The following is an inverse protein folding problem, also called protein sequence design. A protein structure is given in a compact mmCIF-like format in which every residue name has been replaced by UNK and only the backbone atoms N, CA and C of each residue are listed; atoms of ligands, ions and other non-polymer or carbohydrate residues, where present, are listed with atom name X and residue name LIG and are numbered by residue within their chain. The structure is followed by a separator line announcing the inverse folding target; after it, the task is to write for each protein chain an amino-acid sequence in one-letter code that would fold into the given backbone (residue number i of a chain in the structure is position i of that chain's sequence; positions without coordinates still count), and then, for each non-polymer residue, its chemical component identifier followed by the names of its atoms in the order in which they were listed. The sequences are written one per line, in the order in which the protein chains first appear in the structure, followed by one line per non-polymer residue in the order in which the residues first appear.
data_IF_216889769936
#
_entry.id   IF_216889769936
#
_cell.length_a   1.000
_cell.length_b   1.000
_cell.length_c   1.000
_cell.angle_alpha   90.00
_cell.angle_beta   90.00
_cell.angle_gamma   90.00
#
_symmetry.space_group_name_H-M   'P 1'
#
loop_
_entity.id
_entity.type
_entity.pdbx_description
1 polymer ?
#
# COMPACT_ATOMS: atom_id res chain seq x y z
N UNK A 1 -18.12 -9.48 3.67
CA UNK A 1 -16.80 -9.11 3.80
C UNK A 1 -16.02 -9.42 3.02
N UNK A 2 -15.15 -7.98 2.33
CA UNK A 2 -15.09 -8.03 1.05
C UNK A 2 -13.29 -7.63 0.94
N UNK A 3 -12.28 -7.84 -0.24
CA UNK A 3 -10.95 -7.62 0.19
C UNK A 3 -10.57 -6.44 -0.81
N UNK A 4 -10.04 -5.20 -0.38
CA UNK A 4 -9.84 -4.76 -1.80
C UNK A 4 -8.23 -5.31 -2.25
N UNK A 5 -7.99 -5.82 -2.88
CA UNK A 5 -6.53 -6.62 -3.46
C UNK A 5 -5.66 -5.46 -4.11
N UNK A 6 -6.06 -3.81 -4.24
CA UNK A 6 -5.30 -3.19 -4.39
C UNK A 6 -5.61 -2.12 -4.58
N UNK A 7 -4.96 -1.14 -3.80
CA UNK A 7 -5.49 0.17 -3.32
C UNK A 7 -3.80 1.23 -2.94
N UNK A 8 -4.32 2.24 -3.87
CA UNK A 8 -3.34 3.19 -3.10
C UNK A 8 -3.81 4.11 -1.97
N UNK A 9 -3.96 4.12 -0.82
CA UNK A 9 -5.14 4.83 0.29
C UNK A 9 -3.09 5.29 0.63
N UNK A 10 -2.01 5.31 0.30
CA UNK A 10 -0.86 5.64 0.65
C UNK A 10 -0.57 7.36 -0.18
N UNK A 11 -1.68 7.48 -0.73
CA UNK A 11 -1.46 8.90 -1.79
C UNK A 11 -2.05 9.65 -0.60
N UNK A 12 -1.54 11.14 -1.00
CA UNK A 12 -1.62 12.09 -0.20
C UNK A 12 -3.06 12.85 0.56
N UNK A 13 -3.96 12.33 -0.35
CA UNK A 13 -5.35 12.75 0.14
C UNK A 13 -6.02 12.04 0.70
N UNK A 14 -5.67 10.95 0.50
CA UNK A 14 -6.35 9.85 1.55
C UNK A 14 -5.61 9.84 2.62
N UNK A 15 -4.34 9.25 2.71
CA UNK A 15 -3.37 9.36 3.84
C UNK A 15 -3.44 10.29 4.69
N UNK A 16 -4.34 11.66 4.67
CA UNK A 16 -4.66 12.96 5.75
C UNK A 16 -5.44 12.17 6.82
N UNK A 17 -5.92 11.22 6.30
CA UNK A 17 -7.30 10.80 7.68
C UNK A 17 -7.29 9.49 7.05
N UNK A 18 -6.39 8.40 7.22
CA UNK A 18 -6.86 7.36 7.64
C UNK A 18 -7.57 6.67 8.32
N UNK A 19 -8.24 7.24 9.41
CA UNK A 19 -9.31 6.97 10.17
C UNK A 19 -10.24 6.96 9.69
N UNK A 20 -10.70 8.27 9.02
CA UNK A 20 -12.09 8.15 8.44
C UNK A 20 -12.02 6.94 7.21
N UNK A 21 -10.96 6.81 6.05
CA UNK A 21 -10.87 6.17 5.23
C UNK A 21 -11.06 4.81 5.39
N UNK A 22 -10.40 4.10 6.26
CA UNK A 22 -11.12 3.22 7.76
C UNK A 22 -12.23 2.82 7.97
N UNK A 23 -13.39 3.65 8.35
CA UNK A 23 -14.39 4.02 8.65
C UNK A 23 -15.49 3.60 6.75
N UNK A 24 -14.94 4.13 5.87
CA UNK A 24 -16.09 4.36 5.03
C UNK A 24 -15.79 2.84 4.31
N UNK A 25 -14.68 2.40 4.64
CA UNK A 25 -14.50 0.75 3.95
C UNK A 25 -14.95 -0.01 5.02
N UNK A 26 -14.99 -0.14 6.47
CA UNK A 26 -15.65 -1.20 7.26
C UNK A 26 -16.84 -0.55 6.73
N UNK A 27 -17.76 0.34 6.69
CA UNK A 27 -18.88 0.75 6.52
C UNK A 27 -19.84 0.21 5.42
N UNK A 28 -18.54 0.33 4.53
CA UNK A 28 -19.18 -0.44 3.03
C UNK A 28 -18.58 -2.11 3.09
N UNK A 29 -18.41 -2.18 4.54
CA UNK A 29 -18.17 -4.16 4.23
C UNK A 29 -16.39 -4.60 3.91
N UNK A 30 -15.14 -3.17 3.75
CA UNK A 30 -14.25 -3.75 2.65
C UNK A 30 -13.66 -4.47 4.18
N UNK A 31 -13.39 -5.00 4.88
CA UNK A 31 -12.10 -5.24 6.17
C UNK A 31 -10.74 -5.65 5.67
N UNK A 32 -10.66 -5.53 4.86
CA UNK A 32 -8.97 -6.25 4.17
C UNK A 32 -8.60 -5.44 3.12
N UNK A 33 -7.43 -5.32 3.20
CA UNK A 33 -7.29 -4.34 1.94
C UNK A 33 -5.28 -4.47 1.93
N UNK A 34 -4.63 -4.29 0.15
CA UNK A 34 -3.48 -4.15 -0.33
C UNK A 34 -3.22 -2.68 -0.51
N UNK A 35 -2.09 -2.39 0.30
CA UNK A 35 -1.13 -0.95 0.04
C UNK A 35 -0.38 -1.28 -1.05
N UNK A 36 -0.52 -0.90 -2.21
CA UNK A 36 0.60 -1.33 -3.28
C UNK A 36 1.41 -0.39 -3.85
N UNK A 37 2.43 -0.58 -3.48
CA UNK A 37 3.77 -0.10 -3.96
C UNK A 37 3.94 0.05 -5.73
N UNK A 38 4.54 0.94 -5.83
CA UNK A 38 5.25 1.26 -7.44
C UNK A 38 6.32 1.91 -7.49
N UNK A 39 7.21 2.04 -6.80
CA UNK A 39 8.23 2.49 -6.56
C UNK A 39 8.70 2.37 -5.69
N UNK A 40 10.33 1.84 -5.20
CA UNK A 40 11.24 1.29 -4.05
C UNK A 40 11.17 2.74 -2.76
N UNK A 41 11.12 3.62 -3.58
CA UNK A 41 11.74 4.89 -3.18
C UNK A 41 10.87 4.96 -1.98
N UNK A 42 9.21 4.93 -2.47
CA UNK A 42 7.79 4.95 -1.48
C UNK A 42 8.00 3.79 -0.50
N UNK A 43 8.53 2.70 -0.77
CA UNK A 43 7.79 1.35 -0.32
C UNK A 43 7.97 1.83 1.86
N UNK A 44 8.84 2.67 2.19
CA UNK A 44 8.33 3.08 4.03
C UNK A 44 7.01 3.62 4.09
N UNK A 45 6.77 4.24 2.92
CA UNK A 45 4.98 4.79 3.05
C UNK A 45 4.14 4.51 2.95
N UNK A 46 4.41 3.40 2.19
CA UNK A 46 3.46 1.97 1.99
C UNK A 46 3.43 1.49 3.25
N UNK A 47 4.22 1.06 3.34
CA UNK A 47 4.44 0.03 4.48
C UNK A 47 3.90 0.93 5.88
N UNK A 48 3.95 2.08 5.92
CA UNK A 48 3.60 2.65 7.31
C UNK A 48 1.97 3.18 7.36
N UNK A 49 1.42 2.85 6.23
CA UNK A 49 0.03 3.27 5.57
C UNK A 49 -0.65 1.97 5.74
N UNK A 50 0.16 0.68 5.81
CA UNK A 50 -0.41 -0.43 5.90
C UNK A 50 -0.37 -0.33 7.29
N UNK A 51 0.55 -0.36 7.86
CA UNK A 51 0.71 -0.82 9.61
C UNK A 51 -0.19 0.38 10.30
N UNK A 52 -0.91 1.08 9.83
CA UNK A 52 -2.42 1.64 10.11
C UNK A 52 -3.42 0.75 10.76
N UNK A 53 -3.51 -0.85 10.04
CA UNK A 53 -4.85 -1.05 10.66
C UNK A 53 -4.09 -2.99 10.42
N UNK A 54 -4.60 -4.10 11.13
CA UNK A 54 -3.97 -4.95 11.31
C UNK A 54 -4.47 -6.04 10.00
N UNK A 55 -5.63 -5.74 9.59
CA UNK A 55 -5.98 -5.98 8.13
C UNK A 55 -5.59 -5.18 7.06
N UNK A 56 -4.61 -4.41 6.68
CA UNK A 56 -4.06 -4.21 5.81
C UNK A 56 -2.68 -4.30 5.76
N UNK A 57 -2.46 -4.86 4.39
CA UNK A 57 -1.26 -5.27 3.88
C UNK A 57 -0.58 -4.56 2.97
N UNK A 58 0.91 -4.62 2.41
CA UNK A 58 1.43 -4.14 1.54
C UNK A 58 2.39 -4.91 0.56
N UNK A 59 2.23 -4.48 -0.57
CA UNK A 59 3.14 -4.71 -1.70
C UNK A 59 4.22 -4.50 -1.74
N UNK A 60 5.86 -4.66 -1.93
CA UNK A 60 7.16 -3.92 -2.70
C UNK A 60 7.29 -4.78 -4.15
N UNK A 61 7.46 -3.71 -5.07
CA UNK A 61 8.19 -3.92 -6.18
C UNK A 61 7.98 -2.39 -6.92
N UNK A 62 8.48 -2.38 -8.20
CA UNK A 62 8.41 -1.12 -9.40
C UNK A 62 7.28 -1.43 -10.38
N UNK A 63 6.52 -0.98 -10.36
CA UNK A 63 5.33 -0.58 -11.77
C UNK A 63 5.72 -0.41 -12.69
N UNK A 64 5.84 -1.63 -13.83
CA UNK A 64 6.41 -0.83 -15.20
C UNK A 64 6.24 0.44 -16.08
N UNK A 65 5.37 1.12 -15.48
CA UNK A 65 5.32 2.95 -15.84
C UNK A 65 5.69 3.86 -15.78
N UNK A 66 6.63 3.49 -14.39
CA UNK A 66 8.44 4.50 -13.92
C UNK A 66 9.21 3.77 -14.53
N UNK A 67 10.03 4.57 -15.09
CA UNK A 67 10.68 4.60 -15.55
C UNK A 67 12.21 5.16 -15.45
N UNK A 68 12.48 5.96 -14.26
CA UNK A 68 13.13 6.57 -13.63
C UNK A 68 13.41 6.82 -12.10
N UNK A 69 13.04 5.08 -11.88
CA UNK A 69 12.98 4.44 -10.59
C UNK A 69 13.92 3.82 -10.45
N UNK A 70 14.74 2.95 -9.39
CA UNK A 70 15.33 1.86 -9.04
C UNK A 70 15.00 0.81 -9.20
N UNK A 71 15.42 -0.17 -10.38
CA UNK A 71 14.90 -1.77 -10.83
C UNK A 71 15.22 -2.34 -9.74
N UNK A 72 14.26 -3.21 -9.18
CA UNK A 72 14.53 -4.02 -8.26
C UNK A 72 15.31 -5.33 -8.35
N UNK A 73 16.35 -5.49 -7.76
CA UNK A 73 16.51 -7.17 -7.92
C UNK A 73 15.78 -7.74 -7.08
N UNK A 74 15.52 -9.41 -7.06
CA UNK A 74 14.53 -10.24 -6.69
C UNK A 74 15.22 -10.19 -5.10
N UNK A 75 16.60 -10.07 -4.79
CA UNK A 75 17.49 -10.17 -3.30
C UNK A 75 16.72 -8.35 -2.22
N UNK A 76 16.61 -7.97 -3.28
CA UNK A 76 16.12 -6.54 -2.63
C UNK A 76 14.63 -6.13 -2.30
N UNK A 77 13.97 -7.14 -3.43
CA UNK A 77 12.33 -7.17 -2.83
C UNK A 77 12.15 -8.18 -1.73
N UNK A 78 12.88 -9.40 -1.76
CA UNK A 78 12.93 -10.24 -0.65
C UNK A 78 13.09 -9.45 0.81
N UNK A 79 14.25 -8.48 0.68
CA UNK A 79 15.00 -7.63 2.01
C UNK A 79 13.94 -6.90 3.23
N UNK A 80 13.11 -6.78 1.90
CA UNK A 80 12.21 -5.71 2.19
C UNK A 80 10.85 -5.61 3.05
N UNK A 81 10.60 -7.26 2.24
CA UNK A 81 9.57 -7.84 2.43
C UNK A 81 9.22 -8.42 4.03
#
# INVERSE_FOLDING_TARGET
MYVDSHCHINFPELKADLSAVRNRMHAAGVNTALVVCVTLEEFADVYRTASFDPNWYCSVGVHPGYKNCLEPTVSELVTRA
#
